data_IF_196430458754
#
_entry.id   IF_196430458754
#
_cell.length_a   1.000
_cell.length_b   1.000
_cell.length_c   1.000
_cell.angle_alpha   90.00
_cell.angle_beta   90.00
_cell.angle_gamma   90.00
#
_symmetry.space_group_name_H-M   'P 1'
#
loop_
_entity.id
_entity.type
_entity.pdbx_description
1 polymer ?
#
# COMPACT_ATOMS: atom_id res chain seq x y z
N UNK A 1 -0.42 -21.83 18.55
CA UNK A 1 0.44 -20.79 17.71
C UNK A 1 -0.86 -20.83 16.23
N UNK A 2 -0.99 -19.95 16.44
CA UNK A 2 -1.98 -19.33 15.02
C UNK A 2 -0.68 -19.64 13.79
N UNK A 3 -0.99 -20.37 12.96
CA UNK A 3 -0.39 -20.42 11.85
C UNK A 3 -1.32 -19.47 10.78
N UNK A 4 -0.74 -18.24 11.05
CA UNK A 4 -1.59 -17.21 9.68
C UNK A 4 -0.42 -16.37 8.56
N UNK A 5 -0.59 -16.38 7.40
CA UNK A 5 0.35 -15.70 7.02
C UNK A 5 0.03 -14.03 7.49
N UNK A 6 1.62 -13.53 7.38
CA UNK A 6 1.99 -12.47 7.59
C UNK A 6 1.12 -11.12 6.88
N UNK A 7 1.24 -11.74 5.62
CA UNK A 7 0.10 -10.43 4.24
C UNK A 7 -1.11 -10.62 5.33
N UNK A 8 -1.93 -11.89 5.63
CA UNK A 8 -3.32 -11.83 6.08
C UNK A 8 -3.66 -10.67 7.44
N UNK A 9 -2.75 -10.76 8.09
CA UNK A 9 -2.67 -10.21 9.22
C UNK A 9 -2.66 -8.65 9.27
N UNK A 10 -1.74 -8.34 8.19
CA UNK A 10 -1.47 -6.58 7.70
C UNK A 10 -2.89 -6.39 7.50
N UNK A 11 -3.75 -7.61 6.44
CA UNK A 11 -5.04 -6.60 5.71
C UNK A 11 -5.99 -6.75 6.94
N UNK A 12 -6.41 -7.99 7.98
CA UNK A 12 -7.19 -7.79 8.87
C UNK A 12 -7.28 -6.50 9.89
N UNK A 13 -5.56 -6.12 10.20
CA UNK A 13 -5.22 -5.24 10.81
C UNK A 13 -6.02 -3.99 10.17
N UNK A 14 -5.45 -3.68 9.07
CA UNK A 14 -5.83 -2.54 7.94
C UNK A 14 -7.64 -2.53 8.35
N UNK A 15 -8.26 -3.47 8.12
CA UNK A 15 -9.60 -3.50 8.02
C UNK A 15 -10.19 -3.14 9.11
N UNK A 16 -9.78 -2.89 10.58
CA UNK A 16 -9.44 -2.70 11.93
C UNK A 16 -9.31 -1.23 12.32
N UNK A 17 -8.23 -1.14 11.49
CA UNK A 17 -8.04 0.87 11.78
C UNK A 17 -8.45 1.32 10.99
N UNK A 18 -9.17 1.22 9.26
CA UNK A 18 -9.79 1.88 8.62
C UNK A 18 -10.82 2.39 9.24
N UNK A 19 -11.53 1.63 10.05
CA UNK A 19 -12.82 2.19 10.45
C UNK A 19 -12.70 3.08 11.76
N UNK A 20 -11.85 3.42 12.50
CA UNK A 20 -11.42 4.82 13.14
C UNK A 20 -10.52 5.39 12.77
N UNK A 21 -10.16 5.22 11.43
CA UNK A 21 -8.93 6.13 10.57
C UNK A 21 -8.99 6.59 8.79
N UNK A 22 -10.29 6.96 8.39
CA UNK A 22 -10.89 7.28 7.10
C UNK A 22 -9.55 7.76 6.13
N UNK A 23 -8.04 7.73 6.74
CA UNK A 23 -7.14 8.56 5.84
C UNK A 23 -6.19 7.67 5.49
N UNK A 24 -6.27 6.10 6.09
CA UNK A 24 -5.81 5.31 5.70
C UNK A 24 -6.35 4.63 4.37
N UNK A 25 -5.19 4.04 3.69
CA UNK A 25 -5.93 3.84 2.13
C UNK A 25 -4.48 2.56 1.78
N UNK A 26 -5.52 1.84 0.36
CA UNK A 26 -4.57 0.50 0.11
C UNK A 26 -3.83 0.70 -1.17
N UNK A 27 -3.50 0.63 -1.80
CA UNK A 27 -2.76 0.73 -3.19
C UNK A 27 -2.40 -0.07 -3.54
N UNK A 28 -2.43 -0.95 -4.96
CA UNK A 28 -1.51 -2.54 -5.56
C UNK A 28 -1.42 -1.88 -6.80
N UNK A 29 -0.52 -2.36 -7.19
CA UNK A 29 0.06 -2.61 -8.92
C UNK A 29 -0.73 -4.27 -9.31
N UNK A 30 -1.72 -4.14 -9.69
CA UNK A 30 -2.34 -5.88 -9.72
C UNK A 30 -2.23 -6.69 -9.15
N UNK A 31 -1.84 -6.45 -8.01
CA UNK A 31 -1.46 -7.25 -6.71
C UNK A 31 -2.13 -7.82 -5.05
N UNK A 32 -3.48 -6.87 -5.69
CA UNK A 32 -4.37 -7.32 -4.59
C UNK A 32 -4.37 -8.87 -4.17
N UNK A 33 -4.70 -9.68 -4.80
CA UNK A 33 -4.72 -11.36 -4.57
C UNK A 33 -3.28 -11.77 -4.38
N UNK A 34 -2.25 -11.20 -4.31
CA UNK A 34 -0.93 -11.99 -4.25
C UNK A 34 -0.03 -11.33 -2.78
N UNK A 35 -0.97 -9.99 -2.17
CA UNK A 35 -0.34 -9.10 -1.10
C UNK A 35 -1.95 -9.77 -0.06
N UNK A 36 -2.85 -10.47 -0.51
CA UNK A 36 -4.09 -11.47 0.63
C UNK A 36 -4.83 -9.59 0.67
N UNK A 37 -5.26 -8.48 -0.43
CA UNK A 37 -5.52 -7.70 -0.01
C UNK A 37 -7.21 -7.16 -0.59
N UNK A 38 -7.30 -8.54 -1.67
CA UNK A 38 -8.77 -8.36 -2.00
C UNK A 38 -9.86 -8.41 -1.07
N UNK A 39 -9.71 -8.55 0.55
CA UNK A 39 -10.76 -8.63 1.31
C UNK A 39 -10.94 -6.84 1.48
N UNK A 40 -9.89 -6.49 1.66
CA UNK A 40 -9.91 -4.72 1.83
C UNK A 40 -10.36 -4.37 1.18
N UNK A 41 -10.06 -4.68 -0.24
CA UNK A 41 -10.32 -3.82 -1.45
C UNK A 41 -12.25 -3.74 -1.34
N UNK A 42 -12.25 -4.85 -1.71
CA UNK A 42 -13.85 -5.28 -2.06
C UNK A 42 -14.93 -4.47 -0.42
N UNK A 43 -13.95 -4.66 0.91
CA UNK A 43 -15.02 -3.78 1.81
C UNK A 43 -14.90 -2.94 2.22
N UNK A 44 -13.57 -1.80 1.73
CA UNK A 44 -13.29 -0.52 1.70
C UNK A 44 -13.00 -0.28 0.31
N UNK A 45 -13.82 0.09 -0.90
CA UNK A 45 -13.33 0.51 -2.08
C UNK A 45 -13.04 1.65 -2.37
N UNK A 46 -13.91 2.85 -1.38
CA UNK A 46 -13.72 4.07 -1.25
C UNK A 46 -11.70 4.63 -0.65
N UNK A 47 -11.17 3.89 -0.12
CA UNK A 47 -9.86 3.83 0.60
C UNK A 47 -8.99 2.37 -0.25
N UNK A 48 -8.99 2.37 -1.02
CA UNK A 48 -8.59 1.03 -2.28
C UNK A 48 -8.21 1.92 -3.61
N UNK A 49 -7.18 1.68 -3.80
CA UNK A 49 -6.65 2.40 -4.99
C UNK A 49 -6.10 1.35 -6.08
N UNK A 50 -6.11 0.98 -7.27
CA UNK A 50 -5.84 0.15 -8.25
C UNK A 50 -4.83 0.96 -9.23
N UNK A 51 -3.75 0.59 -9.35
CA UNK A 51 -2.94 1.33 -9.68
C UNK A 51 -2.41 0.78 -11.52
N UNK A 52 -2.64 -0.73 -11.27
CA UNK A 52 -2.20 -1.52 -12.57
C UNK A 52 -1.25 -1.83 -12.32
N UNK A 53 0.01 -2.59 -13.47
CA UNK A 53 1.18 -3.30 -13.58
C UNK A 53 2.60 -1.93 -13.18
N UNK A 54 2.24 -1.17 -12.79
CA UNK A 54 2.51 0.14 -12.88
C UNK A 54 3.43 0.60 -11.38
N UNK A 55 4.54 0.22 -11.02
CA UNK A 55 5.06 -0.22 -9.10
C UNK A 55 6.10 1.18 -9.25
N UNK A 56 6.42 1.80 -10.15
CA UNK A 56 7.08 2.95 -9.92
C UNK A 56 5.84 4.46 -9.69
N UNK A 57 4.70 3.98 -10.47
CA UNK A 57 3.97 5.28 -10.88
C UNK A 57 2.76 5.07 -8.99
N UNK A 58 2.46 3.80 -8.78
CA UNK A 58 2.35 3.41 -7.24
C UNK A 58 3.00 4.31 -6.49
N UNK A 59 4.22 3.72 -5.89
CA UNK A 59 4.96 4.91 -5.00
C UNK A 59 5.11 6.23 -5.43
N UNK A 60 5.32 6.88 -6.31
CA UNK A 60 4.74 8.73 -6.63
C UNK A 60 3.72 8.71 -5.86
N UNK A 61 2.45 7.87 -7.03
CA UNK A 61 1.36 8.45 -6.62
C UNK A 61 0.93 8.16 -4.81
N UNK A 62 0.95 7.33 -4.09
CA UNK A 62 1.08 7.21 -2.72
C UNK A 62 1.76 8.42 -2.14
N UNK A 63 2.79 9.07 -2.61
CA UNK A 63 3.66 10.18 -1.75
C UNK A 63 2.92 11.03 -2.28
N UNK A 64 2.47 11.52 -3.17
CA UNK A 64 1.33 12.22 -3.41
C UNK A 64 -0.25 13.02 -2.48
N UNK A 65 -0.13 11.07 -2.25
CA UNK A 65 -1.87 10.92 -1.39
C UNK A 65 -1.01 11.82 -0.08
N UNK A 66 -0.02 11.03 0.46
CA UNK A 66 0.79 11.53 1.98
C UNK A 66 1.02 12.80 2.28
N UNK A 67 1.14 13.32 1.23
CA UNK A 67 1.32 14.76 1.04
C UNK A 67 0.17 15.43 1.27
N UNK A 68 -1.06 15.00 0.59
CA UNK A 68 -2.79 15.56 1.13
C UNK A 68 -3.44 14.29 2.36
N UNK A 69 -2.44 14.51 3.60
CA UNK A 69 -2.67 14.16 4.48
C UNK A 69 -3.18 12.41 4.57
N UNK A 70 -3.40 11.62 3.76
CA UNK A 70 -3.24 10.40 3.55
C UNK A 70 -2.50 9.75 4.09
N UNK A 71 -2.59 8.15 4.40
CA UNK A 71 -1.69 7.46 5.18
C UNK A 71 -2.08 6.01 4.09
N UNK A 72 -0.99 6.37 3.16
CA UNK A 72 -0.69 5.01 2.18
C UNK A 72 0.14 3.69 2.68
N UNK A 73 -0.51 2.93 2.08
CA UNK A 73 -0.15 1.43 2.44
C UNK A 73 0.32 0.94 1.01
N UNK A 74 0.73 0.85 0.28
CA UNK A 74 1.46 0.28 -1.08
C UNK A 74 1.96 -1.52 -1.10
N UNK A 75 1.12 -2.03 -1.72
CA UNK A 75 1.37 -3.44 -1.69
C UNK A 75 1.56 -4.10 -3.06
N UNK A 76 3.03 -4.74 -3.45
CA UNK A 76 3.52 -5.67 -4.48
C UNK A 76 4.14 -6.12 -4.04
N UNK A 77 4.82 -7.46 -4.80
CA UNK A 77 5.46 -7.96 -4.81
C UNK A 77 7.24 -7.50 -4.19
N UNK A 78 7.80 -7.60 -3.53
CA UNK A 78 8.63 -7.31 -2.51
C UNK A 78 9.93 -6.66 -3.71
N UNK A 79 10.95 -7.22 -4.50
CA UNK A 79 11.34 -6.60 -5.94
C UNK A 79 11.07 -5.13 -6.57
N UNK A 80 9.35 -5.45 -6.79
CA UNK A 80 8.93 -4.82 -7.57
C UNK A 80 8.97 -3.64 -7.51
N UNK A 81 8.57 -3.18 -5.78
CA UNK A 81 8.25 -2.58 -5.39
C UNK A 81 9.86 -1.81 -4.20
N UNK A 82 10.63 -2.09 -4.30
CA UNK A 82 12.19 -2.03 -3.65
C UNK A 82 12.64 -1.36 -4.90
N UNK A 83 13.70 -2.52 -5.59
CA UNK A 83 14.67 -1.95 -6.40
C UNK A 83 13.85 -1.95 -7.76
N UNK A 84 12.57 -2.27 -8.00
CA UNK A 84 12.23 -1.48 -9.88
C UNK A 84 12.06 -0.50 -9.44
N UNK A 85 11.40 0.24 -7.92
CA UNK A 85 10.96 1.27 -7.95
C UNK A 85 11.75 2.17 -7.12
N UNK A 86 13.38 2.08 -7.05
CA UNK A 86 14.65 2.10 -5.90
C UNK A 86 14.04 3.87 -6.19
N UNK A 87 14.44 4.53 -7.29
CA UNK A 87 14.22 6.22 -7.28
C UNK A 87 13.17 6.85 -6.87
N UNK A 88 11.64 6.19 -7.18
CA UNK A 88 10.63 7.15 -6.51
C UNK A 88 10.99 6.66 -4.96
N UNK A 89 11.16 5.43 -4.42
CA UNK A 89 10.98 5.25 -3.10
C UNK A 89 12.15 6.05 -1.97
N UNK A 90 13.41 6.44 -3.02
CA UNK A 90 14.47 7.32 -2.71
C UNK A 90 13.99 8.92 -2.83
N UNK A 91 13.49 8.89 -3.83
CA UNK A 91 13.14 10.46 -3.77
C UNK A 91 11.66 10.64 -3.35
N UNK A 92 10.77 10.35 -3.91
CA UNK A 92 9.47 10.94 -3.32
C UNK A 92 8.97 10.47 -1.63
N UNK A 93 9.52 9.10 -1.82
CA UNK A 93 8.88 8.92 0.02
C UNK A 93 10.61 9.47 1.17
N UNK A 94 11.82 8.93 0.67
CA UNK A 94 12.72 9.00 1.81
C UNK A 94 13.21 10.82 1.34
N UNK A 95 13.33 11.51 0.08
CA UNK A 95 13.60 12.07 0.55
C UNK A 95 13.06 13.52 0.38
N UNK A 96 11.86 13.07 0.17
CA UNK A 96 10.31 14.25 0.50
C UNK A 96 9.85 13.77 1.79
N UNK A 97 10.51 12.88 2.47
CA UNK A 97 9.70 12.47 3.51
C UNK A 97 8.31 12.70 3.74
N UNK A 98 7.82 11.77 3.22
CA UNK A 98 6.42 11.39 3.01
C UNK A 98 6.27 10.42 3.89
N UNK A 99 4.76 9.99 4.29
CA UNK A 99 4.49 9.00 5.11
C UNK A 99 3.83 7.62 4.00
N UNK A 100 4.49 7.17 3.51
CA UNK A 100 4.30 5.98 2.62
C UNK A 100 4.63 4.63 3.31
N UNK A 101 3.89 3.57 3.61
CA UNK A 101 4.22 2.69 3.58
C UNK A 101 4.42 1.69 2.64
N UNK A 102 5.81 0.71 2.53
CA UNK A 102 5.93 0.06 1.24
C UNK A 102 6.04 -1.49 1.76
N UNK A 103 5.07 -2.10 1.35
CA UNK A 103 4.73 -3.40 1.89
C UNK A 103 5.14 -4.41 0.33
N UNK A 104 6.27 -5.09 0.94
CA UNK A 104 6.58 -6.32 -0.36
C UNK A 104 6.07 -7.48 0.36
#
# INVERSE_FOLDING_TARGET
MNKIANRQVICETLMEQVKEDKSIVALCSDSRGSASMTPFFNAYPENSVEIGIAEQNLVSISAGMAKCGKKPFCFSPASFISTRSYEQAKVDVAYSNTNVKLVG
#
